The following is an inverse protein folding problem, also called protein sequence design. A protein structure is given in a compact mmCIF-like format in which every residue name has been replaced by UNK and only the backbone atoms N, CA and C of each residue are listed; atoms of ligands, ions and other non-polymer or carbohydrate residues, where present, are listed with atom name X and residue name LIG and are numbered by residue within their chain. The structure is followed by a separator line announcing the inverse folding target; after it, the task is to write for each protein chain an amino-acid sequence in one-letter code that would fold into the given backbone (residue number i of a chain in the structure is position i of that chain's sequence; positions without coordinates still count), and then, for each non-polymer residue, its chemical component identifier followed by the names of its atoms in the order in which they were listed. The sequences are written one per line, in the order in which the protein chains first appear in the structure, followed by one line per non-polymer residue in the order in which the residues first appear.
data_IF_157907145455
#
_entry.id   IF_157907145455
#
_cell.length_a   1.000
_cell.length_b   1.000
_cell.length_c   1.000
_cell.angle_alpha   90.00
_cell.angle_beta   90.00
_cell.angle_gamma   90.00
#
_symmetry.space_group_name_H-M   'P 1'
#
loop_
_entity.id
_entity.type
_entity.pdbx_description
1 polymer ?
#
# COMPACT_ATOMS: atom_id res chain seq x y z
N UNK A 1 0.76 20.75 4.61
CA UNK A 1 0.86 22.38 4.66
C UNK A 1 2.45 22.66 4.82
N UNK A 2 3.16 23.17 4.47
CA UNK A 2 4.27 23.93 5.12
C UNK A 2 3.66 25.49 5.44
N UNK A 3 3.82 26.11 6.42
CA UNK A 3 3.37 27.39 6.91
C UNK A 3 3.69 28.45 6.60
N UNK A 4 5.27 28.18 6.33
CA UNK A 4 5.90 29.64 5.61
C UNK A 4 6.62 29.26 4.31
N UNK A 5 6.52 30.65 3.86
CA UNK A 5 6.89 31.22 2.45
C UNK A 5 8.15 30.53 2.38
N UNK A 6 8.87 30.39 0.80
CA UNK A 6 9.68 29.59 0.01
C UNK A 6 10.82 30.87 0.45
N UNK A 7 11.97 30.75 0.77
CA UNK A 7 13.15 31.78 0.27
C UNK A 7 13.58 31.69 -0.78
N UNK A 8 12.97 33.01 -1.88
CA UNK A 8 13.78 32.92 -2.91
C UNK A 8 15.19 33.33 -3.02
N UNK A 9 15.59 33.78 -2.44
CA UNK A 9 17.10 34.36 -2.34
C UNK A 9 17.86 33.33 -0.74
N UNK A 10 17.64 31.80 -1.14
CA UNK A 10 18.30 30.86 -0.44
C UNK A 10 19.41 30.64 -0.99
N UNK A 11 20.41 30.76 -0.81
CA UNK A 11 21.86 30.77 -1.48
C UNK A 11 23.05 29.63 -0.68
N UNK A 12 23.34 28.37 -1.07
CA UNK A 12 24.78 27.89 -0.37
C UNK A 12 24.01 26.44 0.26
N UNK A 13 24.67 26.17 0.69
CA UNK A 13 24.33 24.65 2.08
C UNK A 13 24.16 23.62 1.19
N UNK A 14 24.55 23.65 -0.16
CA UNK A 14 23.99 22.23 -1.44
C UNK A 14 24.35 21.62 -1.10
N UNK A 15 25.31 21.08 -0.22
CA UNK A 15 26.37 19.69 0.25
C UNK A 15 25.18 19.18 1.46
N UNK A 16 25.09 20.16 2.16
CA UNK A 16 23.60 20.11 3.80
C UNK A 16 22.36 19.50 2.99
N UNK A 17 21.94 20.47 2.23
CA UNK A 17 20.92 19.72 1.35
C UNK A 17 20.57 18.58 0.73
N UNK A 18 21.50 18.75 -0.48
CA UNK A 18 21.86 16.91 -0.53
C UNK A 18 21.83 15.90 0.14
N UNK A 19 22.42 16.24 1.23
CA UNK A 19 22.90 14.72 2.10
C UNK A 19 21.29 14.63 2.74
N UNK A 20 20.58 15.80 3.53
CA UNK A 20 19.51 15.71 3.53
C UNK A 20 18.35 14.91 2.67
N UNK A 21 18.24 15.29 1.48
CA UNK A 21 17.27 14.90 0.39
C UNK A 21 17.17 13.13 0.06
N UNK A 22 19.17 12.43 0.28
CA UNK A 22 19.49 11.62 -0.06
C UNK A 22 18.87 10.55 0.95
N UNK A 23 18.60 11.24 2.34
CA UNK A 23 18.32 10.44 3.75
C UNK A 23 16.68 10.54 3.68
N UNK A 24 16.16 11.43 3.35
CA UNK A 24 14.53 11.42 3.05
C UNK A 24 14.22 11.23 1.83
N UNK A 25 14.58 10.31 1.21
CA UNK A 25 14.03 10.27 -0.08
C UNK A 25 12.24 9.54 -0.41
N UNK A 26 11.30 10.21 -0.70
CA UNK A 26 9.53 9.65 -0.87
C UNK A 26 9.58 8.53 -1.18
N UNK A 27 10.03 7.23 -0.57
CA UNK A 27 9.95 5.61 -0.66
C UNK A 27 8.79 5.42 -0.80
N UNK A 28 8.44 4.58 -1.62
CA UNK A 28 6.87 3.53 -2.04
C UNK A 28 7.22 2.69 -1.18
N UNK A 29 8.37 2.32 -0.28
CA UNK A 29 8.03 1.29 0.74
C UNK A 29 7.29 1.61 2.19
N UNK A 30 6.23 0.98 2.18
CA UNK A 30 5.03 1.02 3.22
C UNK A 30 6.10 1.20 4.58
N UNK A 31 6.92 0.71 4.81
CA UNK A 31 7.45 0.15 6.71
C UNK A 31 8.36 0.70 7.15
N UNK A 32 9.48 1.75 6.04
CA UNK A 32 10.20 2.49 5.86
C UNK A 32 10.46 4.02 6.72
N UNK A 33 10.04 4.21 7.85
CA UNK A 33 10.01 5.52 8.68
C UNK A 33 11.11 6.02 8.74
N UNK A 34 11.70 7.02 7.95
CA UNK A 34 13.21 7.63 7.76
C UNK A 34 13.37 8.56 8.79
N UNK A 35 13.81 8.89 9.49
CA UNK A 35 14.21 9.93 10.84
C UNK A 35 15.68 10.59 10.15
N UNK A 36 15.52 12.27 10.29
CA UNK A 36 17.10 12.78 9.91
C UNK A 36 16.82 13.86 10.94
N UNK A 37 17.66 14.32 11.64
CA UNK A 37 17.82 15.14 12.79
C UNK A 37 18.81 16.50 11.99
N UNK A 38 18.21 17.61 11.49
CA UNK A 38 19.27 18.93 11.68
C UNK A 38 19.90 19.25 12.55
N UNK A 39 21.20 18.82 12.56
CA UNK A 39 21.97 19.38 13.55
C UNK A 39 23.00 20.66 13.77
N UNK A 40 23.10 21.45 14.87
CA UNK A 40 24.23 22.91 14.79
C UNK A 40 23.74 23.84 15.54
N UNK A 41 24.75 24.71 15.82
CA UNK A 41 24.74 25.77 16.82
C UNK A 41 23.30 26.77 16.47
N UNK A 42 22.85 27.20 17.52
CA UNK A 42 21.92 28.64 17.21
C UNK A 42 22.36 29.68 15.92
N UNK A 43 21.05 30.17 16.05
CA UNK A 43 21.10 31.00 14.61
C UNK A 43 21.49 30.91 13.16
N UNK A 44 22.12 29.17 13.28
CA UNK A 44 22.81 29.07 11.49
C UNK A 44 21.87 28.55 10.80
N UNK A 45 20.27 28.84 11.10
CA UNK A 45 19.40 29.08 9.86
C UNK A 45 18.66 27.77 9.41
N UNK A 46 18.65 26.43 10.93
CA UNK A 46 18.68 24.79 10.43
C UNK A 46 17.18 24.80 9.78
N UNK A 47 16.20 25.99 10.53
CA UNK A 47 14.63 25.87 10.07
C UNK A 47 14.68 26.49 8.78
N UNK A 48 15.12 27.42 8.36
CA UNK A 48 15.18 27.43 6.90
C UNK A 48 16.11 26.38 6.09
N UNK A 49 17.00 25.40 5.83
CA UNK A 49 17.58 24.38 5.59
C UNK A 49 16.26 23.26 5.83
N UNK A 50 15.06 23.04 6.77
CA UNK A 50 14.35 22.09 6.49
C UNK A 50 12.91 22.69 5.37
N UNK A 51 13.34 24.11 5.74
CA UNK A 51 12.35 24.51 4.85
C UNK A 51 12.06 24.07 3.57
N UNK A 52 13.63 24.91 2.88
CA UNK A 52 13.96 24.75 1.69
C UNK A 52 14.02 22.84 1.19
N UNK A 53 14.53 21.65 1.60
CA UNK A 53 14.37 21.03 1.29
C UNK A 53 12.85 20.11 1.56
N UNK A 54 12.24 20.84 2.22
CA UNK A 54 10.81 20.36 1.87
C UNK A 54 9.98 20.79 0.61
N UNK A 55 10.33 21.71 0.28
CA UNK A 55 10.42 22.64 -1.06
C UNK A 55 10.54 21.86 -2.16
N UNK A 56 12.02 21.26 -2.31
CA UNK A 56 12.92 20.80 -3.28
C UNK A 56 11.96 19.12 -3.22
N UNK A 57 11.71 18.89 -2.27
CA UNK A 57 10.98 17.14 -2.27
C UNK A 57 9.84 17.61 -3.42
N UNK A 58 8.83 18.50 -2.41
CA UNK A 58 7.78 19.12 -3.56
C UNK A 58 8.14 19.12 -5.01
N UNK A 59 8.67 20.08 -5.48
CA UNK A 59 9.39 20.13 -6.81
C UNK A 59 9.57 18.47 -7.15
N UNK A 60 10.49 18.24 -7.26
CA UNK A 60 11.05 16.63 -7.47
C UNK A 60 10.12 15.61 -7.35
N UNK A 61 9.15 15.81 -6.34
CA UNK A 61 7.95 14.50 -6.15
C UNK A 61 6.70 15.18 -5.89
N UNK A 62 6.24 15.79 -7.21
CA UNK A 62 4.64 17.10 -6.94
C UNK A 62 3.62 15.72 -6.30
N UNK A 63 3.71 14.43 -6.69
CA UNK A 63 3.10 13.47 -5.51
C UNK A 63 3.53 13.53 -4.67
N UNK A 64 4.01 13.82 -3.25
CA UNK A 64 4.00 13.76 -1.93
C UNK A 64 3.74 14.94 -1.72
N UNK A 65 2.69 14.68 -0.08
CA UNK A 65 2.57 15.71 0.27
C UNK A 65 3.53 15.83 1.90
N UNK A 66 4.02 16.86 2.10
CA UNK A 66 4.68 17.99 3.08
C UNK A 66 3.88 18.63 3.90
N UNK A 67 3.83 18.08 5.04
CA UNK A 67 3.46 18.49 6.62
C UNK A 67 4.46 18.97 7.38
N UNK A 68 4.19 20.38 7.50
CA UNK A 68 4.92 20.46 8.82
C UNK A 68 4.04 20.38 10.34
N UNK A 69 4.49 20.16 11.07
CA UNK A 69 3.91 19.43 12.70
C UNK A 69 4.94 19.90 13.48
N UNK A 70 4.31 21.07 14.37
CA UNK A 70 5.56 21.81 15.52
C UNK A 70 5.38 20.78 16.74
N UNK A 71 6.45 20.24 17.07
CA UNK A 71 6.76 19.43 18.30
C UNK A 71 7.22 19.74 19.58
N UNK A 72 6.54 20.82 19.87
CA UNK A 72 6.60 21.84 20.92
C UNK A 72 6.28 20.98 22.68
N UNK A 73 4.90 20.76 22.30
CA UNK A 73 3.78 20.42 23.61
C UNK A 73 2.91 19.42 22.65
N UNK A 74 2.57 18.60 23.39
CA UNK A 74 1.09 18.00 23.29
C UNK A 74 0.33 18.45 22.45
N UNK A 75 0.29 19.38 22.92
CA UNK A 75 -1.67 20.01 22.49
C UNK A 75 -0.90 21.14 21.04
N UNK A 76 0.19 21.37 21.11
CA UNK A 76 0.07 22.06 19.31
C UNK A 76 0.63 20.81 18.38
N UNK A 77 1.08 19.62 19.20
CA UNK A 77 1.33 18.65 18.29
C UNK A 77 -0.32 18.48 17.82
N UNK A 78 -1.10 18.19 18.40
CA UNK A 78 -2.61 17.35 18.57
C UNK A 78 -3.16 18.04 17.73
N UNK A 79 -3.10 19.77 17.87
CA UNK A 79 -3.69 20.20 16.77
C UNK A 79 -3.23 20.82 15.38
N UNK A 80 -2.30 20.34 14.99
CA UNK A 80 -1.48 20.61 13.95
C UNK A 80 -2.00 19.18 13.28
N UNK A 81 -2.32 17.97 13.80
CA UNK A 81 -2.59 16.83 13.41
C UNK A 81 -4.14 17.08 12.99
N UNK A 82 -4.77 17.49 13.82
CA UNK A 82 -6.58 17.75 13.41
C UNK A 82 -6.46 19.05 12.18
N UNK A 83 -5.42 20.08 12.12
CA UNK A 83 -5.40 20.65 11.04
C UNK A 83 -4.86 20.01 9.91
N UNK A 84 -4.26 18.85 10.00
CA UNK A 84 -4.07 18.16 8.67
C UNK A 84 -5.08 16.83 8.63
N UNK A 85 -5.97 16.53 9.28
CA UNK A 85 -7.36 16.05 9.15
C UNK A 85 -8.42 17.21 8.78
N UNK A 86 -8.26 18.10 8.69
CA UNK A 86 -9.56 18.97 8.37
C UNK A 86 -9.40 19.50 7.02
N UNK A 87 -7.91 19.26 6.64
CA UNK A 87 -7.10 19.51 5.21
C UNK A 87 -7.62 18.33 4.36
N UNK A 88 -7.14 17.28 5.16
CA UNK A 88 -8.04 16.11 4.71
C UNK A 88 -9.36 15.55 4.27
N UNK A 89 -10.44 15.88 4.94
CA UNK A 89 -11.42 15.72 4.90
C UNK A 89 -11.81 14.84 6.04
N UNK A 90 -11.15 14.36 7.18
CA UNK A 90 -11.54 13.56 8.18
C UNK A 90 -12.68 13.42 8.74
N UNK A 91 -13.62 12.34 9.02
CA UNK A 91 -14.72 12.79 9.96
C UNK A 91 -14.47 12.06 11.57
N UNK A 92 -15.19 13.49 12.74
CA UNK A 92 -14.71 12.64 13.43
C UNK A 92 -13.59 13.08 14.77
N UNK A 93 -12.91 14.38 13.83
CA UNK A 93 -12.00 15.40 14.51
C UNK A 93 -12.27 15.83 15.24
N UNK A 94 -13.74 16.44 15.94
CA UNK A 94 -14.45 16.65 16.97
C UNK A 94 -14.67 16.01 17.84
N UNK A 95 -14.04 14.86 18.19
CA UNK A 95 -14.22 13.77 19.11
C UNK A 95 -13.11 13.69 20.42
N UNK A 96 -12.76 13.91 21.62
CA UNK A 96 -11.95 14.32 22.30
C UNK A 96 -11.56 12.74 22.60
N UNK A 97 -11.79 11.80 22.50
CA UNK A 97 -11.60 10.86 22.69
C UNK A 97 -11.11 9.62 21.24
N UNK A 98 -11.22 10.34 20.20
CA UNK A 98 -11.01 9.79 19.33
C UNK A 98 -9.42 9.97 18.90
N UNK A 99 -9.06 8.28 18.36
CA UNK A 99 -7.18 8.66 18.12
C UNK A 99 -7.08 9.68 16.72
N UNK A 100 -6.89 10.57 16.75
CA UNK A 100 -6.81 11.38 15.50
C UNK A 100 -5.41 11.33 14.59
N UNK A 101 -4.34 10.90 15.17
CA UNK A 101 -3.25 10.35 14.53
C UNK A 101 -3.27 9.51 13.53
N UNK A 102 -4.04 8.26 14.49
CA UNK A 102 -4.72 7.31 13.57
C UNK A 102 -5.56 7.14 12.51
N UNK A 103 -7.05 8.56 12.56
CA UNK A 103 -7.91 8.47 11.99
C UNK A 103 -7.32 9.24 10.49
N UNK A 104 -6.28 10.71 10.97
CA UNK A 104 -5.39 11.36 9.78
C UNK A 104 -4.59 10.12 8.77
N UNK A 105 -3.79 9.14 9.86
CA UNK A 105 -2.67 8.18 8.78
C UNK A 105 -3.80 7.06 7.91
N UNK A 106 -4.92 6.52 8.31
CA UNK A 106 -5.91 5.91 7.71
C UNK A 106 -5.98 7.02 6.42
N UNK A 107 -6.80 8.44 6.49
CA UNK A 107 -6.99 9.10 5.95
C UNK A 107 -5.89 9.70 4.25
N UNK A 108 -4.38 9.41 4.82
CA UNK A 108 -3.60 9.73 4.11
C UNK A 108 -3.21 8.32 3.22
N UNK A 109 -3.17 7.19 4.45
CA UNK A 109 -3.07 6.00 3.61
C UNK A 109 -4.08 5.58 2.24
N UNK A 110 -5.36 5.90 2.73
CA UNK A 110 -6.75 6.16 1.76
C UNK A 110 -6.17 6.52 0.06
N UNK A 111 -5.96 8.06 0.83
CA UNK A 111 -5.61 8.67 -0.78
C UNK A 111 -4.49 8.20 -1.57
N UNK A 112 -3.44 7.86 -0.83
CA UNK A 112 -2.69 6.82 -1.89
C UNK A 112 -2.72 5.83 -2.07
N UNK A 113 -3.94 4.84 -1.32
CA UNK A 113 -4.73 3.80 -2.47
C UNK A 113 -5.69 4.98 -3.42
N UNK A 114 -6.23 5.41 -3.50
CA UNK A 114 -6.88 6.17 -4.35
C UNK A 114 -6.13 6.71 -5.48
N UNK A 115 -4.62 7.47 -5.27
CA UNK A 115 -4.11 7.67 -6.21
C UNK A 115 -3.27 6.73 -7.18
N UNK A 116 -2.54 5.46 -6.04
CA UNK A 116 -2.24 4.15 -6.76
C UNK A 116 -3.22 3.82 -7.83
N UNK A 117 -4.54 2.78 -7.39
CA UNK A 117 -5.43 2.85 -8.18
C UNK A 117 -5.72 3.33 -9.32
N UNK A 118 -5.93 4.69 -9.52
CA UNK A 118 -6.00 5.97 -10.64
C UNK A 118 -5.25 5.08 -11.54
N UNK A 119 -3.74 5.71 -11.00
CA UNK A 119 -2.92 5.16 -11.79
C UNK A 119 -2.38 3.96 -12.53
N UNK A 120 -2.97 3.10 -11.96
CA UNK A 120 -3.37 1.38 -12.23
C UNK A 120 -4.21 1.71 -13.23
N UNK A 121 -5.30 2.09 -13.46
CA UNK A 121 -6.92 2.03 -14.37
C UNK A 121 -6.10 2.50 -15.41
N UNK A 122 -5.58 3.91 -15.28
CA UNK A 122 -5.00 4.55 -16.68
C UNK A 122 -3.91 3.31 -17.38
N UNK A 123 -2.52 2.63 -16.50
CA UNK A 123 -1.90 1.94 -16.96
C UNK A 123 -2.60 0.66 -17.87
N UNK A 124 -3.58 0.29 -17.06
CA UNK A 124 -4.32 -0.82 -17.75
C UNK A 124 -5.03 -0.26 -18.79
N UNK A 125 -5.91 0.33 -19.07
CA UNK A 125 -6.42 0.92 -20.10
C UNK A 125 -5.39 1.07 -21.72
N UNK A 126 -4.08 1.43 -21.10
CA UNK A 126 -2.79 1.48 -22.16
C UNK A 126 -2.75 0.14 -22.68
N UNK A 127 -2.09 -0.36 -21.55
CA UNK A 127 -1.62 -1.68 -21.95
C UNK A 127 -2.81 -2.73 -22.88
N UNK A 128 -4.30 -2.52 -22.40
CA UNK A 128 -5.21 -3.04 -23.13
C UNK A 128 -5.50 -2.67 -24.50
N UNK A 129 -5.02 -1.42 -24.57
CA UNK A 129 -4.96 -1.31 -26.31
C UNK A 129 -4.08 -0.94 -26.84
N UNK A 130 -2.72 -1.48 -26.30
CA UNK A 130 -1.08 -1.22 -26.83
C UNK A 130 -0.69 -3.09 -26.94
N UNK A 131 -1.11 -3.82 -26.03
CA UNK A 131 -0.35 -5.31 -26.01
C UNK A 131 -1.88 -6.17 -25.83
N UNK A 132 -3.01 -5.56 -25.92
CA UNK A 132 -4.12 -6.81 -25.58
C UNK A 132 -3.97 -7.49 -24.25
N UNK A 133 -5.51 -7.81 -23.95
CA UNK A 133 -6.19 -8.22 -22.74
C UNK A 133 -5.18 -9.61 -22.63
N UNK A 134 -4.46 -10.15 -23.03
CA UNK A 134 -4.31 -11.88 -22.60
C UNK A 134 -2.42 -11.42 -22.58
N UNK A 135 -2.21 -10.36 -22.61
CA UNK A 135 -0.39 -10.21 -22.71
C UNK A 135 0.14 -10.29 -21.53
N UNK A 136 0.78 -10.94 -21.01
CA UNK A 136 0.88 -11.55 -19.62
C UNK A 136 1.46 -9.69 -19.08
N UNK A 137 2.41 -8.40 -19.20
CA UNK A 137 2.27 -7.10 -19.32
C UNK A 137 0.81 -6.73 -18.65
N UNK A 138 -0.19 -7.02 -19.71
CA UNK A 138 -1.54 -6.71 -19.03
C UNK A 138 -2.16 -6.75 -18.08
N UNK A 139 -1.87 -8.37 -17.86
CA UNK A 139 -2.46 -9.26 -16.74
C UNK A 139 -1.94 -9.16 -15.78
N UNK A 140 -0.23 -8.59 -15.35
CA UNK A 140 0.11 -8.26 -14.31
C UNK A 140 -0.59 -6.74 -13.93
N UNK A 141 -0.68 -5.95 -15.08
CA UNK A 141 -1.24 -4.51 -14.27
C UNK A 141 -2.61 -4.78 -13.94
N UNK A 142 -3.36 -6.17 -14.21
CA UNK A 142 -4.88 -6.08 -13.73
C UNK A 142 -4.65 -7.09 -12.47
N UNK A 143 -3.38 -7.79 -12.03
CA UNK A 143 -3.42 -8.38 -10.81
C UNK A 143 -2.87 -7.37 -9.28
N UNK A 144 -1.96 -6.53 -10.18
CA UNK A 144 -1.81 -5.10 -9.73
C UNK A 144 -3.05 -4.20 -8.67
N UNK A 145 -3.90 -4.01 -9.94
CA UNK A 145 -5.32 -2.89 -9.56
C UNK A 145 -5.94 -4.20 -8.37
N UNK A 146 -6.11 -5.58 -8.66
CA UNK A 146 -6.95 -6.45 -7.49
C UNK A 146 -6.10 -5.99 -6.22
N UNK A 147 -5.18 -6.19 -6.12
CA UNK A 147 -4.33 -6.22 -4.91
C UNK A 147 -4.20 -4.74 -4.66
N UNK A 148 -4.48 -3.59 -5.07
CA UNK A 148 -4.17 -2.21 -4.25
C UNK A 148 -5.80 -2.45 -3.99
N UNK A 149 -7.15 -2.39 -4.71
CA UNK A 149 -8.63 -2.73 -4.06
C UNK A 149 -8.84 -3.46 -3.28
N UNK A 150 -8.18 -5.03 -2.69
CA UNK A 150 -7.54 -5.89 -1.67
C UNK A 150 -7.17 -4.75 -0.90
N UNK A 151 -6.07 -4.22 -1.03
CA UNK A 151 -5.25 -3.39 0.21
C UNK A 151 -6.59 -2.32 1.18
N UNK A 152 -7.22 -1.76 -0.22
CA UNK A 152 -8.54 -0.44 0.13
C UNK A 152 -9.44 -1.20 1.16
N UNK A 153 -9.89 -2.84 1.24
CA UNK A 153 -10.52 -3.07 1.33
C UNK A 153 -12.00 -3.33 0.51
N UNK A 154 -12.27 -2.75 -0.28
CA UNK A 154 -12.99 -3.16 -2.10
C UNK A 154 -13.19 -4.83 -2.41
N UNK A 155 -13.16 -5.29 -1.32
CA UNK A 155 -13.09 -7.01 -1.68
C UNK A 155 -14.01 -7.83 -2.64
N UNK A 156 -15.24 -7.03 -2.88
CA UNK A 156 -15.97 -7.31 -4.02
C UNK A 156 -15.80 -6.91 -5.57
N UNK A 157 -15.20 -5.54 -5.64
CA UNK A 157 -14.33 -5.34 -6.84
C UNK A 157 -13.07 -6.53 -6.86
N UNK A 158 -12.66 -6.55 -6.27
CA UNK A 158 -11.25 -7.39 -6.08
C UNK A 158 -11.46 -8.59 -6.49
N UNK A 159 -12.53 -9.26 -5.84
CA UNK A 159 -12.26 -10.47 -6.27
C UNK A 159 -13.63 -10.89 -7.87
N UNK A 160 -13.99 -10.10 -8.29
CA UNK A 160 -14.38 -10.18 -9.83
C UNK A 160 -13.07 -9.94 -11.03
N UNK A 161 -12.20 -9.31 -9.76
CA UNK A 161 -11.19 -9.13 -11.30
C UNK A 161 -10.13 -10.36 -11.25
N UNK A 162 -9.86 -10.97 -10.14
CA UNK A 162 -9.39 -12.00 -9.78
C UNK A 162 -9.96 -12.99 -10.23
N UNK A 163 -11.19 -13.26 -10.39
CA UNK A 163 -11.81 -14.45 -11.22
C UNK A 163 -11.75 -14.23 -12.64
N UNK A 164 -11.84 -13.34 -12.97
CA UNK A 164 -11.20 -12.97 -14.68
C UNK A 164 -10.45 -13.11 -14.79
N UNK A 165 -9.34 -12.67 -14.33
CA UNK A 165 -8.08 -13.07 -14.42
C UNK A 165 -7.39 -14.54 -14.38
N UNK A 166 -8.46 -15.10 -13.64
CA UNK A 166 -7.60 -16.43 -13.49
C UNK A 166 -8.64 -17.63 -14.18
N UNK A 167 -9.23 -17.26 -15.37
CA UNK A 167 -9.89 -17.65 -16.02
C UNK A 167 -9.12 -17.69 -17.92
N UNK A 168 -8.72 -16.39 -17.55
CA UNK A 168 -7.34 -15.86 -18.85
C UNK A 168 -5.85 -16.50 -18.63
N UNK A 169 -5.29 -16.45 -17.34
CA UNK A 169 -4.15 -17.38 -16.66
C UNK A 169 -4.42 -18.71 -17.25
N UNK A 170 -5.70 -19.34 -16.58
CA UNK A 170 -5.44 -20.60 -16.85
C UNK A 170 -5.85 -21.29 -18.81
N UNK A 171 -6.67 -20.37 -19.22
CA UNK A 171 -6.43 -20.52 -20.56
C UNK A 171 -4.87 -20.31 -21.26
N UNK A 172 -3.99 -19.25 -20.61
CA UNK A 172 -3.14 -18.81 -21.84
C UNK A 172 -1.93 -19.88 -21.37
N UNK A 173 -1.67 -20.08 -19.52
CA UNK A 173 -0.26 -20.91 -19.22
C UNK A 173 -0.95 -22.14 -18.40
N UNK A 174 -1.90 -22.13 -18.45
CA UNK A 174 -2.83 -23.70 -17.74
C UNK A 174 -2.32 -23.51 -15.96
N UNK A 175 -3.22 -24.45 -15.45
CA UNK A 175 -3.74 -25.10 -14.07
C UNK A 175 -2.39 -25.41 -13.28
N UNK A 176 -1.24 -25.15 -13.92
CA UNK A 176 -0.06 -25.87 -12.90
C UNK A 176 1.10 -24.37 -13.21
N UNK A 177 0.58 -23.12 -13.99
CA UNK A 177 1.57 -22.16 -13.58
C UNK A 177 1.96 -21.32 -12.36
N UNK A 178 2.92 -21.02 -12.19
CA UNK A 178 2.94 -20.17 -10.68
C UNK A 178 2.02 -19.10 -10.63
N UNK A 179 1.76 -17.98 -11.70
CA UNK A 179 1.21 -17.11 -12.17
C UNK A 179 -0.26 -17.65 -11.60
N UNK A 180 -0.74 -18.93 -12.49
CA UNK A 180 -2.24 -19.58 -11.78
C UNK A 180 -2.25 -19.53 -10.29
N UNK A 181 -1.42 -20.30 -9.80
CA UNK A 181 -1.45 -20.65 -8.04
C UNK A 181 -1.46 -19.61 -7.16
N UNK A 182 -0.51 -18.22 -7.67
CA UNK A 182 -0.02 -17.06 -7.23
C UNK A 182 -2.02 -16.31 -6.79
N UNK A 183 -2.48 -16.24 -8.28
CA UNK A 183 -3.75 -15.66 -8.73
C UNK A 183 -5.03 -16.30 -7.44
N UNK A 184 -5.27 -17.81 -7.53
CA UNK A 184 -5.64 -18.43 -6.90
C UNK A 184 -5.74 -18.20 -5.38
N UNK A 185 -4.80 -17.97 -4.38
CA UNK A 185 -4.40 -17.85 -3.56
C UNK A 185 -4.83 -16.33 -3.56
N UNK A 186 -4.37 -15.77 -3.66
CA UNK A 186 -5.17 -14.28 -3.71
C UNK A 186 -6.56 -13.77 -3.80
N UNK A 187 -7.55 -14.72 -4.87
CA UNK A 187 -8.85 -14.79 -4.20
C UNK A 187 -9.45 -15.51 -3.58
N UNK A 188 -8.51 -16.20 -3.18
CA UNK A 188 -8.69 -17.03 -1.46
C UNK A 188 -9.02 -16.22 -0.11
N UNK A 189 -8.03 -15.70 -0.14
CA UNK A 189 -7.74 -14.19 0.22
C UNK A 189 -8.59 -13.35 0.70
N UNK A 190 -9.09 -12.76 -0.55
CA UNK A 190 -10.40 -11.99 -0.74
C UNK A 190 -11.36 -12.18 -0.28
N UNK A 191 -11.88 -13.63 -0.94
CA UNK A 191 -12.83 -14.46 -0.07
C UNK A 191 -12.71 -14.23 1.18
N UNK A 192 -11.61 -14.81 2.02
CA UNK A 192 -11.42 -15.30 3.53
C UNK A 192 -11.96 -13.75 4.17
N UNK A 193 -11.35 -12.64 3.51
CA UNK A 193 -11.58 -11.18 3.98
C UNK A 193 -12.97 -10.86 3.25
N UNK A 194 -13.65 -11.24 3.15
CA UNK A 194 -15.38 -11.25 3.07
C UNK A 194 -16.58 -11.99 4.10
N UNK A 195 -15.34 -12.85 4.37
CA UNK A 195 -16.35 -13.73 5.12
C UNK A 195 -16.49 -15.34 4.52
N UNK A 196 -16.64 -15.52 3.57
CA UNK A 196 -17.04 -16.68 2.49
C UNK A 196 -15.95 -17.60 2.59
N UNK A 197 -15.90 -18.01 3.59
CA UNK A 197 -14.33 -18.80 4.18
C UNK A 197 -14.72 -20.40 3.65
N UNK A 198 -15.75 -20.74 3.19
CA UNK A 198 -16.02 -22.35 2.55
C UNK A 198 -15.65 -22.00 1.25
N UNK A 199 -15.46 -21.34 0.60
CA UNK A 199 -15.24 -20.97 -0.52
C UNK A 199 -13.70 -20.41 -0.79
N UNK A 200 -12.94 -19.84 0.11
CA UNK A 200 -11.92 -19.43 0.12
C UNK A 200 -11.35 -20.80 0.53
N UNK A 201 -11.89 -21.85 1.57
CA UNK A 201 -11.12 -23.34 1.75
C UNK A 201 -11.32 -24.44 0.59
N UNK A 202 -12.06 -23.92 -0.30
CA UNK A 202 -12.04 -24.89 -1.53
C UNK A 202 -10.89 -24.19 -2.44
N UNK A 203 -10.89 -23.09 -2.65
CA UNK A 203 -9.87 -22.26 -3.60
C UNK A 203 -8.38 -22.95 -2.79
N UNK A 204 -7.84 -22.88 -1.77
CA UNK A 204 -6.92 -23.04 -1.40
C UNK A 204 -6.70 -24.32 -1.12
N UNK A 205 -7.64 -26.04 -0.99
CA UNK A 205 -7.31 -27.19 -0.91
C UNK A 205 -7.09 -27.63 -2.68
N UNK A 206 -7.73 -27.01 -3.85
CA UNK A 206 -7.44 -26.98 -5.17
C UNK A 206 -6.18 -26.37 -5.55
N UNK A 207 -4.99 -25.07 -4.77
CA UNK A 207 -4.24 -24.90 -5.09
C UNK A 207 -2.96 -25.99 -4.82
N UNK A 208 -3.19 -26.24 -3.33
CA UNK A 208 -2.49 -27.35 -2.39
C UNK A 208 -2.24 -28.25 -3.16
N UNK A 209 -3.47 -29.22 -3.93
CA UNK A 209 -3.34 -30.05 -4.76
C UNK A 209 -2.52 -29.55 -5.64
N UNK A 210 -2.45 -28.75 -6.69
CA UNK A 210 -2.01 -28.22 -7.43
C UNK A 210 0.25 -28.22 -7.39
N UNK A 211 -0.07 -27.14 -5.74
CA UNK A 211 1.02 -27.02 -5.36
C UNK A 211 2.25 -28.52 -4.99
N UNK A 212 1.01 -29.14 -4.60
CA UNK A 212 1.35 -31.10 -4.63
C UNK A 212 2.27 -31.37 -5.27
N UNK A 213 1.32 -31.30 -6.82
CA UNK A 213 1.98 -31.84 -8.12
C UNK A 213 2.55 -31.41 -8.19
N UNK A 214 2.76 -30.17 -8.57
CA UNK A 214 4.10 -29.56 -9.47
C UNK A 214 5.51 -29.58 -8.78
N UNK A 215 5.50 -28.77 -7.43
CA UNK A 215 6.29 -28.39 -7.02
C UNK A 215 7.16 -29.59 -5.82
N UNK A 216 5.95 -30.20 -5.15
CA UNK A 216 6.64 -31.12 -4.67
C UNK A 216 5.92 -30.94 -3.08
N UNK A 217 5.94 -31.93 -1.62
CA UNK A 217 5.25 -31.90 -0.68
C UNK A 217 6.04 -31.08 0.62
N UNK A 218 7.03 -30.51 0.03
CA UNK A 218 8.45 -30.04 0.64
C UNK A 218 8.32 -28.74 0.20
N UNK A 219 7.95 -28.05 -0.71
CA UNK A 219 7.99 -26.59 -1.60
C UNK A 219 7.01 -25.73 -0.51
N UNK A 220 7.96 -24.40 -0.35
CA UNK A 220 7.43 -23.21 0.24
C UNK A 220 6.03 -22.95 0.28
N UNK A 221 5.67 -23.17 -1.34
CA UNK A 221 4.27 -22.74 -1.75
C UNK A 221 3.35 -23.97 -1.32
N UNK A 222 3.45 -25.02 -0.82
CA UNK A 222 2.61 -26.26 -0.66
C UNK A 222 2.72 -25.61 0.94
N UNK A 223 3.87 -25.42 1.97
CA UNK A 223 3.38 -24.88 2.95
C UNK A 223 2.58 -24.22 3.39
N UNK A 224 2.58 -22.94 2.43
CA UNK A 224 2.13 -21.79 2.47
C UNK A 224 0.46 -21.86 2.23
N UNK A 225 0.22 -22.61 1.36
CA UNK A 225 -1.38 -23.06 0.77
C UNK A 225 -1.75 -24.23 2.15
N UNK A 226 -1.08 -24.76 2.52
CA UNK A 226 -1.51 -25.81 3.62
C UNK A 226 -2.10 -24.79 5.10
N UNK A 227 -0.86 -23.81 5.62
CA UNK A 227 -1.29 -22.10 6.65
C UNK A 227 -2.70 -21.78 6.48
N UNK A 228 -2.67 -21.03 5.17
CA UNK A 228 -3.91 -20.79 4.71
C UNK A 228 -5.24 -21.30 4.74
N UNK A 229 -5.38 -22.66 4.27
CA UNK A 229 -5.83 -23.44 4.69
C UNK A 229 -6.32 -23.68 6.19
N UNK A 230 -5.89 -23.80 7.21
CA UNK A 230 -5.60 -24.19 8.57
C UNK A 230 -6.15 -22.66 9.34
N UNK A 231 -6.09 -21.45 8.79
CA UNK A 231 -6.53 -20.36 8.92
C UNK A 231 -7.80 -20.02 8.74
N UNK A 232 -8.14 -20.74 7.63
CA UNK A 232 -9.49 -20.56 7.27
C UNK A 232 -10.36 -21.77 7.96
N UNK A 233 -9.89 -22.76 8.23
CA UNK A 233 -10.94 -23.83 9.26
C UNK A 233 -10.78 -23.34 10.44
N UNK A 234 -9.70 -22.33 10.94
CA UNK A 234 -10.08 -21.45 12.54
C UNK A 234 -11.32 -20.78 12.50
N UNK A 235 -11.03 -19.71 11.29
CA UNK A 235 -12.32 -19.07 10.99
C UNK A 235 -13.82 -19.79 10.79
N UNK A 236 -13.76 -20.70 10.43
CA UNK A 236 -15.23 -21.56 10.56
C UNK A 236 -15.29 -22.38 11.96
N UNK A 237 -14.53 -22.07 12.98
CA UNK A 237 -14.51 -22.85 14.19
C UNK A 237 -14.06 -24.46 13.71
N UNK A 238 -13.45 -24.96 12.75
CA UNK A 238 -13.09 -26.22 12.77
C UNK A 238 -11.36 -26.32 13.25
N UNK A 239 -11.63 -26.37 14.58
CA UNK A 239 -9.82 -26.30 15.19
C UNK A 239 -9.60 -27.96 15.17
N UNK A 240 -10.25 -28.62 15.19
CA UNK A 240 -9.42 -29.87 14.84
C UNK A 240 -9.15 -30.53 13.52
N UNK A 241 -9.33 -29.51 12.66
CA UNK A 241 -9.18 -30.31 11.25
C UNK A 241 -8.27 -28.88 10.83
N UNK A 242 -7.79 -28.12 11.71
CA UNK A 242 -6.91 -26.84 11.55
C UNK A 242 -5.45 -27.30 12.28
N UNK A 243 -5.43 -27.82 13.25
CA UNK A 243 -4.15 -28.75 14.24
C UNK A 243 -3.59 -29.76 13.22
#
# INVERSE_FOLDING_TARGET
MVPFGRNEDFIGRESILQELLERVPPSTKRDNCQRTAVEGLGGVGKTKVALEAAYRIRDQHPACSVFWVPAIDSISFEKAYREIGEALGVQGLDNDKADIKSLVKAALNRKNYEKAEEIHRQTLKLNEEVLGRKHPGTLSSINNLALILKDQGKYEEAEQIYREILELIEAALGKKHPDTLTNMNNLAEVLRNQGKYAEAEQIHRQALKLNKAVLGKKHPHTFASMNNIAGVLRRQGKYEEAE
#
